data_IF_969269692859
#
_entry.id   IF_969269692859
#
_cell.length_a   1.000
_cell.length_b   1.000
_cell.length_c   1.000
_cell.angle_alpha   90.00
_cell.angle_beta   90.00
_cell.angle_gamma   90.00
#
_symmetry.space_group_name_H-M   'P 1'
#
loop_
_entity.id
_entity.type
_entity.pdbx_description
1 polymer ?
#
# COMPACT_ATOMS: atom_id res chain seq x y z
N UNK A 1 -11.13 3.89 16.07
CA UNK A 1 -11.57 4.82 16.93
C UNK A 1 -11.74 3.76 18.32
N UNK A 2 -12.73 2.71 17.97
CA UNK A 2 -12.81 1.66 18.87
C UNK A 2 -11.66 0.86 19.46
N UNK A 3 -10.36 0.85 18.63
CA UNK A 3 -8.76 0.15 19.31
C UNK A 3 -8.31 1.17 19.84
N UNK A 4 -8.54 2.52 19.62
CA UNK A 4 -8.32 3.85 19.82
C UNK A 4 -8.94 4.23 21.49
N UNK A 5 -9.95 4.14 21.95
CA UNK A 5 -10.82 3.62 22.62
C UNK A 5 -10.02 2.68 24.10
N UNK A 6 -9.63 1.91 23.70
CA UNK A 6 -8.86 0.77 24.39
C UNK A 6 -7.59 0.92 24.91
N UNK A 7 -7.23 2.19 24.43
CA UNK A 7 -5.50 2.67 24.48
C UNK A 7 -4.47 2.16 22.97
N UNK A 8 -4.95 1.63 22.11
CA UNK A 8 -4.01 1.21 20.85
C UNK A 8 -3.55 2.22 20.73
N UNK A 9 -2.81 2.68 20.25
CA UNK A 9 -1.64 3.56 19.18
C UNK A 9 -1.96 3.59 18.11
N UNK A 10 -2.73 4.68 17.18
CA UNK A 10 -2.95 4.81 16.06
C UNK A 10 -2.33 5.57 15.10
N UNK A 11 -1.77 5.03 14.52
CA UNK A 11 -0.53 5.81 13.45
C UNK A 11 -1.15 5.40 11.85
N UNK A 12 -1.73 6.87 11.33
CA UNK A 12 -2.27 6.81 10.14
C UNK A 12 -1.41 7.72 8.99
N UNK A 13 -0.79 7.03 8.24
CA UNK A 13 0.22 8.06 7.08
C UNK A 13 -0.79 7.88 5.61
N UNK A 14 -0.91 8.91 4.75
CA UNK A 14 -1.85 8.87 3.77
C UNK A 14 -1.02 9.63 3.19
N UNK A 15 -0.96 9.60 1.41
CA UNK A 15 -0.17 10.49 0.55
C UNK A 15 -0.50 11.57 0.15
N UNK A 16 0.04 12.90 -0.15
CA UNK A 16 0.00 13.98 -0.22
C UNK A 16 -1.10 14.16 -1.25
N UNK A 17 -1.43 14.16 -2.27
CA UNK A 17 -2.78 14.30 -2.92
C UNK A 17 -3.79 13.92 -2.55
N UNK A 18 -3.76 12.45 -2.12
CA UNK A 18 -5.10 11.86 -1.76
C UNK A 18 -5.31 12.64 0.10
N UNK A 19 -4.33 13.63 0.88
CA UNK A 19 -4.77 14.42 1.76
C UNK A 19 -4.92 15.35 1.57
N UNK A 20 -4.57 16.02 0.30
CA UNK A 20 -5.46 17.57 -0.34
C UNK A 20 -6.52 17.34 -0.35
N UNK A 21 -6.70 16.21 -1.31
CA UNK A 21 -8.23 16.19 -1.66
C UNK A 21 -9.25 15.69 -0.99
N UNK A 22 -8.74 14.36 -0.32
CA UNK A 22 -10.13 13.65 0.95
C UNK A 22 -9.52 13.97 2.57
N UNK A 23 -8.61 13.87 2.65
CA UNK A 23 -8.27 13.75 3.95
C UNK A 23 -8.11 15.63 4.87
N UNK A 24 -7.50 16.43 4.55
CA UNK A 24 -7.22 17.43 5.05
C UNK A 24 -8.67 18.21 5.05
N UNK A 25 -9.17 18.58 6.53
CA UNK A 25 -10.36 18.93 6.57
C UNK A 25 -11.68 18.21 6.39
N UNK A 26 -10.84 17.07 6.25
CA UNK A 26 -12.70 16.25 6.38
C UNK A 26 -12.85 15.88 7.66
N UNK A 27 -14.01 15.93 7.93
CA UNK A 27 -14.47 15.58 9.17
C UNK A 27 -14.30 14.33 9.84
N UNK A 28 -14.30 13.06 9.23
CA UNK A 28 -14.02 11.70 9.13
C UNK A 28 -12.80 11.10 9.88
N UNK A 29 -11.63 11.94 8.70
CA UNK A 29 -10.51 11.82 9.46
C UNK A 29 -10.16 12.88 10.55
N UNK A 30 -10.72 13.61 10.83
CA UNK A 30 -10.38 14.39 11.71
C UNK A 30 -10.95 13.91 13.35
N UNK A 31 -12.03 12.58 12.72
CA UNK A 31 -12.65 12.69 14.04
C UNK A 31 -11.77 11.74 14.43
N UNK A 32 -10.65 10.64 13.86
CA UNK A 32 -10.24 9.84 14.14
C UNK A 32 -9.00 10.56 14.75
N UNK A 33 -8.16 11.55 14.03
CA UNK A 33 -7.10 12.49 14.72
C UNK A 33 -7.64 13.60 15.61
N UNK A 34 -8.83 13.19 16.06
CA UNK A 34 -8.52 14.80 17.29
C UNK A 34 -8.66 13.44 18.65
N UNK A 35 -9.00 12.01 18.44
CA UNK A 35 -8.46 10.90 19.85
C UNK A 35 -7.18 11.31 19.85
N UNK A 36 -6.54 11.00 21.47
CA UNK A 36 -5.81 10.98 22.27
C UNK A 36 -4.64 10.00 22.34
N UNK A 37 -5.20 8.68 21.57
CA UNK A 37 -4.42 8.09 21.21
C UNK A 37 -4.46 7.42 19.42
N UNK A 38 -4.63 8.50 18.93
CA UNK A 38 -4.55 8.41 17.58
C UNK A 38 -3.70 9.94 16.62
N UNK A 39 -2.87 9.57 15.66
CA UNK A 39 -3.00 10.48 14.88
C UNK A 39 -2.96 10.40 13.24
N UNK A 40 -2.66 10.90 12.42
CA UNK A 40 -2.93 11.40 11.24
C UNK A 40 -1.94 12.17 10.24
N UNK A 41 -1.26 11.23 9.53
CA UNK A 41 0.19 12.62 9.02
C UNK A 41 -0.02 12.49 7.82
N UNK A 42 -0.01 13.24 6.71
CA UNK A 42 0.14 13.72 5.14
C UNK A 42 2.31 13.56 4.76
N UNK A 43 2.04 12.60 4.02
CA UNK A 43 3.48 12.39 3.06
C UNK A 43 3.47 13.28 1.85
N UNK A 44 4.14 14.14 2.43
CA UNK A 44 4.46 14.87 1.10
C UNK A 44 3.46 15.47 0.68
N UNK A 45 2.86 16.63 1.23
CA UNK A 45 1.75 17.70 1.45
C UNK A 45 1.64 18.51 -0.44
N UNK A 46 0.46 18.60 -0.75
CA UNK A 46 0.71 19.21 -1.93
C UNK A 46 1.41 20.68 -1.53
N UNK A 47 2.22 21.04 -2.10
CA UNK A 47 2.61 22.76 -2.95
C UNK A 47 2.91 23.11 -3.99
N UNK A 48 2.04 24.33 -4.08
CA UNK A 48 1.93 24.93 -5.60
C UNK A 48 3.34 25.73 -5.55
N UNK A 49 4.04 25.97 -4.50
CA UNK A 49 5.43 26.49 -5.28
C UNK A 49 6.20 26.06 -5.44
N UNK A 50 6.26 24.57 -5.03
CA UNK A 50 7.00 23.26 -5.40
C UNK A 50 6.85 22.29 -6.46
N UNK A 51 6.01 22.94 -7.40
CA UNK A 51 5.64 21.80 -8.33
C UNK A 51 6.18 20.43 -8.80
N UNK A 52 7.22 20.42 -8.60
CA UNK A 52 8.13 19.22 -8.91
C UNK A 52 8.10 18.08 -7.96
N UNK A 53 8.34 18.84 -6.71
CA UNK A 53 8.07 17.47 -5.82
C UNK A 53 6.79 17.08 -5.78
N UNK A 54 5.61 17.05 -6.80
CA UNK A 54 4.51 16.68 -6.84
C UNK A 54 4.60 15.39 -7.11
N UNK A 55 5.76 14.92 -7.42
CA UNK A 55 5.94 13.52 -8.18
C UNK A 55 6.36 12.27 -7.00
N UNK A 56 6.66 13.31 -6.01
CA UNK A 56 7.24 11.88 -4.75
C UNK A 56 5.75 11.66 -4.07
N UNK A 57 5.12 10.35 -4.78
CA UNK A 57 3.87 9.58 -3.92
C UNK A 57 4.12 8.89 -3.42
N UNK A 58 3.64 8.62 -1.89
CA UNK A 58 3.59 7.41 -1.15
C UNK A 58 2.00 6.84 -2.10
N UNK A 59 2.59 5.52 -1.92
CA UNK A 59 1.12 4.07 -2.87
C UNK A 59 1.25 3.22 -2.39
N UNK A 60 1.96 2.82 -0.83
CA UNK A 60 2.04 1.78 -0.25
C UNK A 60 0.50 1.32 0.31
N UNK A 61 0.14 0.16 0.42
CA UNK A 61 -0.82 -0.28 0.96
C UNK A 61 -0.55 -1.13 2.17
N UNK A 62 -0.43 -0.59 3.56
CA UNK A 62 0.49 -1.87 4.09
C UNK A 62 -0.85 -1.65 5.73
N UNK A 63 -1.18 -2.14 6.43
CA UNK A 63 -1.68 -2.45 7.82
C UNK A 63 -0.59 -3.20 8.74
N UNK A 64 -0.09 -3.10 9.60
CA UNK A 64 0.82 -3.20 11.04
C UNK A 64 0.24 -3.74 11.88
N UNK A 65 -0.13 -4.30 12.90
CA UNK A 65 -0.73 -4.74 14.08
C UNK A 65 0.25 -5.09 15.24
N UNK A 66 0.58 -4.37 15.81
CA UNK A 66 1.41 -4.96 16.69
C UNK A 66 2.89 -5.17 16.38
N UNK A 67 3.56 -6.43 17.24
CA UNK A 67 4.56 -6.75 16.34
C UNK A 67 4.01 -8.22 16.18
N UNK A 68 3.12 -8.42 15.67
CA UNK A 68 2.48 -9.81 15.37
C UNK A 68 1.90 -9.89 14.26
N UNK A 69 1.08 -8.84 13.36
CA UNK A 69 0.69 -9.41 12.11
C UNK A 69 0.73 -8.27 11.47
N UNK A 70 1.28 -7.96 9.84
CA UNK A 70 1.25 -7.19 9.33
C UNK A 70 0.30 -7.70 7.73
N UNK A 71 -0.50 -6.47 7.37
CA UNK A 71 -0.64 -6.77 5.72
C UNK A 71 0.05 -6.10 4.69
N UNK A 72 0.52 -6.76 3.37
CA UNK A 72 0.92 -5.72 2.44
C UNK A 72 0.20 -6.29 1.19
N UNK A 73 -0.10 -5.24 0.15
CA UNK A 73 -0.91 -5.00 -1.08
C UNK A 73 -1.01 -4.10 -1.92
N UNK A 74 -1.40 -4.11 -2.96
CA UNK A 74 -2.40 -3.16 -4.00
C UNK A 74 -3.35 -2.74 -3.40
N UNK A 75 -4.43 -3.04 -2.97
CA UNK A 75 -5.71 -2.97 -2.51
C UNK A 75 -5.90 -1.32 -2.02
N UNK A 76 -6.59 -0.44 -2.33
CA UNK A 76 -6.87 0.80 -2.07
C UNK A 76 -7.76 1.00 -1.19
N UNK A 77 -7.99 1.34 -0.15
CA UNK A 77 -8.91 1.73 1.09
C UNK A 77 -10.53 2.28 0.22
N UNK A 78 -10.80 2.15 -0.59
CA UNK A 78 -11.98 2.73 -1.52
C UNK A 78 -13.16 1.84 -1.95
N UNK A 79 -14.32 2.07 -1.61
CA UNK A 79 -15.67 1.13 -2.23
C UNK A 79 -15.57 0.65 -3.85
N UNK A 80 -14.10 0.57 -4.49
CA UNK A 80 -14.01 -0.34 -5.51
C UNK A 80 -12.87 -1.55 -5.33
N UNK A 81 -12.54 -1.10 -4.26
CA UNK A 81 -12.06 -2.64 -3.04
C UNK A 81 -12.52 -3.21 -2.13
N UNK A 82 -13.56 -2.60 -1.53
CA UNK A 82 -13.70 -2.65 -0.13
C UNK A 82 -15.30 -2.66 0.03
N UNK A 83 -15.52 -3.52 1.08
CA UNK A 83 -17.24 -3.31 0.79
C UNK A 83 -18.53 -3.85 0.01
N UNK A 84 -19.49 -3.43 0.85
CA UNK A 84 -20.82 -3.39 -0.81
C UNK A 84 -21.29 -2.31 -1.18
N UNK A 85 -20.26 -0.92 -1.40
CA UNK A 85 -20.74 0.22 -1.97
C UNK A 85 -21.12 0.25 -3.28
N UNK A 86 -20.00 -0.65 -4.09
CA UNK A 86 -19.80 -0.04 -5.41
C UNK A 86 -20.24 -1.27 -6.00
N UNK A 87 -21.11 -1.33 -7.22
CA UNK A 87 -21.15 -2.30 -7.94
C UNK A 87 -20.08 -3.21 -8.87
N UNK A 88 -19.04 -2.48 -9.45
CA UNK A 88 -17.91 -2.76 -9.90
C UNK A 88 -16.74 -2.80 -8.82
N UNK A 89 -16.18 -4.04 -8.83
CA UNK A 89 -14.88 -4.74 -7.94
C UNK A 89 -13.98 -4.61 -8.45
N UNK A 90 -12.61 -3.76 -8.26
CA UNK A 90 -11.36 -4.74 -8.48
C UNK A 90 -10.71 -5.70 -7.66
N UNK A 91 -10.13 -6.64 -8.22
CA UNK A 91 -9.66 -7.56 -7.59
C UNK A 91 -8.25 -7.09 -7.15
N UNK A 92 -7.45 -7.10 -6.36
CA UNK A 92 -6.50 -7.21 -5.69
C UNK A 92 -5.65 -8.43 -4.99
N UNK A 93 -4.23 -9.03 -4.59
CA UNK A 93 -4.13 -9.68 -3.50
C UNK A 93 -3.29 -9.05 -2.93
N UNK A 94 -3.46 -9.57 -1.59
CA UNK A 94 -2.47 -8.89 -0.14
C UNK A 94 -1.61 -10.17 0.24
N UNK A 95 -0.18 -10.00 0.84
CA UNK A 95 0.07 -10.67 1.51
C UNK A 95 -0.19 -10.35 2.86
N UNK A 96 -0.73 -11.71 3.64
CA UNK A 96 -1.07 -11.31 5.06
C UNK A 96 0.25 -11.93 5.79
N UNK A 97 0.89 -11.81 7.24
CA UNK A 97 2.23 -12.41 7.38
C UNK A 97 1.72 -12.64 9.04
N UNK A 98 1.70 -13.32 9.72
CA UNK A 98 1.60 -13.69 11.44
C UNK A 98 2.77 -13.88 11.80
N UNK A 99 3.41 -13.70 12.98
CA UNK A 99 4.44 -13.57 13.52
C UNK A 99 4.46 -14.40 14.57
N UNK A 100 4.95 -15.68 14.71
CA UNK A 100 4.76 -16.66 15.44
C UNK A 100 5.30 -16.61 17.10
N UNK A 101 5.94 -15.89 17.17
CA UNK A 101 6.91 -15.60 18.08
C UNK A 101 7.26 -13.92 18.23
N UNK A 102 6.25 -13.04 18.55
CA UNK A 102 6.50 -11.79 18.53
C UNK A 102 6.97 -10.72 20.00
N UNK A 103 7.74 -10.12 19.51
CA UNK A 103 8.90 -9.98 20.66
C UNK A 103 10.01 -10.27 20.90
N UNK A 104 10.34 -11.78 20.28
CA UNK A 104 11.73 -12.29 20.74
C UNK A 104 11.96 -12.37 18.97
N UNK A 105 13.85 -12.46 19.26
CA UNK A 105 14.35 -12.71 17.89
C UNK A 105 13.78 -11.72 16.16
N UNK A 106 13.08 -10.56 16.76
CA UNK A 106 12.77 -9.72 15.92
C UNK A 106 13.10 -9.17 15.29
N UNK A 107 14.69 -9.06 15.26
CA UNK A 107 15.73 -8.52 14.23
C UNK A 107 15.90 -9.52 12.93
N UNK A 108 15.78 -8.73 12.05
CA UNK A 108 16.18 -9.18 10.86
C UNK A 108 14.28 -10.00 9.73
N UNK A 109 13.46 -9.51 10.94
CA UNK A 109 12.55 -10.50 10.29
C UNK A 109 11.44 -9.26 9.52
N UNK A 110 10.53 -9.89 8.85
CA UNK A 110 9.72 -8.98 7.31
C UNK A 110 9.02 -7.82 8.59
N UNK A 111 8.66 -8.48 9.22
CA UNK A 111 8.01 -7.60 10.63
C UNK A 111 8.62 -6.08 10.64
N UNK A 112 9.69 -6.58 11.45
CA UNK A 112 10.66 -5.36 12.14
C UNK A 112 11.04 -4.54 11.00
N UNK A 113 11.23 -5.13 9.65
CA UNK A 113 11.90 -4.61 8.33
C UNK A 113 10.71 -3.57 8.16
N UNK A 114 9.33 -4.06 7.95
CA UNK A 114 7.81 -3.50 7.83
C UNK A 114 7.99 -1.72 8.69
N UNK A 115 8.07 -2.43 9.52
CA UNK A 115 7.66 -1.32 10.80
C UNK A 115 8.98 -0.07 10.97
N UNK A 116 10.18 -0.74 10.82
CA UNK A 116 11.35 0.31 10.32
C UNK A 116 11.38 0.87 9.26
N UNK A 117 10.54 0.81 8.43
CA UNK A 117 10.07 0.99 6.81
C UNK A 117 9.13 2.44 7.40
N UNK A 118 8.12 1.54 8.36
CA UNK A 118 7.17 2.87 8.27
C UNK A 118 7.63 4.19 9.22
N UNK A 119 8.04 3.63 9.93
CA UNK A 119 8.65 4.81 11.46
C UNK A 119 9.55 5.10 10.58
N UNK A 120 10.38 5.46 9.39
CA UNK A 120 11.26 5.81 8.90
C UNK A 120 10.65 6.91 7.78
N UNK A 121 9.12 6.91 7.03
CA UNK A 121 8.39 7.33 6.62
C UNK A 121 7.85 8.74 7.50
N UNK A 122 7.14 8.13 8.97
CA UNK A 122 6.36 8.85 9.76
C UNK A 122 7.18 10.05 10.51
N UNK A 123 8.63 9.47 10.71
CA UNK A 123 9.64 10.51 11.55
C UNK A 123 10.27 11.79 10.13
N UNK A 124 10.29 11.38 8.80
CA UNK A 124 10.59 11.74 7.99
C UNK A 124 9.93 13.47 7.95
N UNK A 125 11.05 14.29 7.49
CA UNK A 125 10.74 15.95 7.33
C UNK A 125 9.62 16.04 6.04
N UNK A 126 9.13 14.95 5.38
CA UNK A 126 7.79 15.23 4.76
C UNK A 126 6.99 14.76 4.70
N UNK A 127 6.90 14.18 6.12
CA UNK A 127 5.67 13.52 7.27
C UNK A 127 5.05 14.76 8.06
N UNK A 128 3.66 15.04 7.45
CA UNK A 128 3.07 16.33 8.39
C UNK A 128 2.33 16.11 9.15
N UNK A 129 1.74 16.72 10.26
CA UNK A 129 0.40 16.43 10.84
C UNK A 129 -0.84 16.90 9.71
N UNK A 130 -2.22 16.31 10.15
CA UNK A 130 -3.21 16.64 9.51
C UNK A 130 -3.69 18.03 9.67
N UNK A 131 -4.47 18.93 8.87
CA UNK A 131 -4.34 19.71 9.30
C UNK A 131 -5.94 20.29 8.99
N UNK A 132 -6.85 20.73 10.20
CA UNK A 132 -7.97 20.75 9.91
C UNK A 132 -8.44 21.28 11.65
N UNK A 133 -9.87 21.46 12.35
CA UNK A 133 -10.50 22.00 13.59
C UNK A 133 -10.94 20.46 14.03
N UNK A 134 -10.12 19.77 14.89
CA UNK A 134 -10.39 18.71 16.00
C UNK A 134 -11.27 18.67 16.63
N UNK A 135 -11.37 20.07 17.07
CA UNK A 135 -13.21 20.24 18.18
C UNK A 135 -14.37 20.81 17.20
N UNK A 136 -14.13 20.74 16.17
CA UNK A 136 -15.53 21.30 15.01
C UNK A 136 -16.47 20.65 15.31
N UNK A 137 -17.83 21.41 15.65
CA UNK A 137 -19.05 20.45 15.41
C UNK A 137 -19.28 19.11 14.37
N UNK A 138 -18.69 19.70 13.38
CA UNK A 138 -18.99 18.21 12.19
C UNK A 138 -17.70 17.17 12.91
N UNK A 139 -17.11 17.52 13.37
CA UNK A 139 -16.04 16.44 13.65
C UNK A 139 -16.14 15.78 15.03
N UNK A 140 -17.22 16.46 15.91
CA UNK A 140 -17.72 14.94 16.77
C UNK A 140 -18.70 14.82 16.60
N UNK A 141 -19.96 15.35 15.67
CA UNK A 141 -20.62 14.34 14.98
C UNK A 141 -20.21 13.36 13.90
N UNK A 142 -18.72 13.24 13.36
CA UNK A 142 -18.75 12.02 13.02
C UNK A 142 -17.86 11.34 13.63
N UNK A 143 -17.53 11.71 15.23
CA UNK A 143 -16.84 10.96 16.10
C UNK A 143 -18.32 9.69 16.37
N UNK A 144 -19.26 10.18 16.65
CA UNK A 144 -20.25 9.53 16.82
C UNK A 144 -21.36 8.33 16.22
N UNK A 145 -21.23 9.15 14.65
CA UNK A 145 -21.29 8.75 13.52
C UNK A 145 -20.56 7.39 13.39
N UNK A 146 -18.73 7.39 12.93
CA UNK A 146 -18.35 6.12 13.60
C UNK A 146 -18.40 5.32 14.26
N UNK A 147 -18.55 5.49 15.65
CA UNK A 147 -18.58 4.81 16.70
C UNK A 147 -20.27 3.53 16.67
N UNK A 148 -20.97 4.58 15.74
CA UNK A 148 -22.84 4.07 15.45
C UNK A 148 -22.27 2.81 14.60
N UNK A 149 -21.53 3.70 13.47
CA UNK A 149 -21.41 2.44 12.29
C UNK A 149 -20.74 1.57 12.63
N UNK A 150 -19.32 1.43 13.34
CA UNK A 150 -18.58 -0.06 13.56
C UNK A 150 -19.97 -0.64 14.55
N UNK A 151 -20.67 -0.09 15.20
CA UNK A 151 -21.67 -1.40 16.05
C UNK A 151 -22.15 -1.84 15.37
N UNK A 152 -23.09 -1.02 13.73
CA UNK A 152 -23.98 -2.21 13.25
C UNK A 152 -23.33 -2.91 12.07
N UNK A 153 -22.14 -2.73 12.08
CA UNK A 153 -21.01 -3.43 10.81
C UNK A 153 -20.74 -4.94 11.90
N UNK A 154 -20.60 -4.85 13.26
CA UNK A 154 -20.52 -6.13 14.08
C UNK A 154 -21.88 -6.61 13.96
N UNK A 155 -23.42 -6.04 13.77
CA UNK A 155 -24.05 -7.02 13.79
C UNK A 155 -24.36 -7.57 12.34
N UNK A 156 -24.39 -6.72 11.37
CA UNK A 156 -24.57 -7.30 9.83
C UNK A 156 -23.27 -8.45 9.86
N UNK A 157 -22.22 -8.30 10.42
CA UNK A 157 -21.00 -9.32 9.84
C UNK A 157 -20.20 -9.79 11.15
N UNK A 158 -20.89 -10.39 12.19
CA UNK A 158 -20.55 -10.85 13.24
C UNK A 158 -19.31 -11.99 13.13
N UNK A 159 -19.00 -12.76 12.30
CA UNK A 159 -17.93 -13.80 11.73
C UNK A 159 -16.78 -13.08 11.37
N UNK A 160 -16.85 -11.70 10.90
CA UNK A 160 -15.60 -11.05 11.04
C UNK A 160 -14.63 -10.57 12.26
N UNK A 161 -15.56 -10.47 13.42
CA UNK A 161 -15.58 -9.76 14.41
C UNK A 161 -14.78 -11.65 15.90
N UNK A 162 -15.25 -12.32 15.01
CA UNK A 162 -14.55 -13.58 15.95
C UNK A 162 -13.22 -14.15 15.63
N UNK A 163 -12.53 -14.53 16.68
CA UNK A 163 -11.39 -14.94 17.36
C UNK A 163 -10.56 -15.88 15.90
N UNK A 164 -9.95 -15.51 15.39
CA UNK A 164 -9.39 -16.64 14.18
C UNK A 164 -8.19 -16.84 14.79
N UNK A 165 -7.95 -18.16 14.23
CA UNK A 165 -7.28 -18.89 14.28
C UNK A 165 -6.03 -18.69 13.75
N UNK A 166 -5.04 -18.09 13.20
CA UNK A 166 -4.34 -17.25 12.16
C UNK A 166 -2.97 -18.32 11.89
N UNK A 167 -2.41 -19.14 12.79
CA UNK A 167 -1.65 -20.31 12.35
C UNK A 167 -2.43 -21.08 11.72
N UNK A 168 -3.62 -21.92 12.00
CA UNK A 168 -4.27 -22.80 10.71
C UNK A 168 -4.85 -22.27 9.19
N UNK A 169 -4.35 -20.66 9.41
CA UNK A 169 -5.05 -20.20 8.20
C UNK A 169 -3.49 -19.17 7.01
N UNK A 170 -2.51 -19.85 7.98
CA UNK A 170 -1.67 -19.43 7.14
C UNK A 170 -0.63 -20.57 6.45
N UNK A 171 0.60 -20.63 5.63
CA UNK A 171 1.60 -21.70 6.09
C UNK A 171 2.92 -20.74 6.34
N UNK A 172 3.66 -22.13 7.36
CA UNK A 172 4.78 -21.69 7.84
C UNK A 172 5.61 -21.44 7.02
N UNK A 173 6.67 -20.17 7.41
CA UNK A 173 7.65 -19.43 6.70
C UNK A 173 8.88 -19.24 6.87
N UNK A 174 10.10 -18.88 6.84
CA UNK A 174 11.26 -18.44 7.54
C UNK A 174 12.09 -17.72 6.49
N UNK A 175 11.72 -17.18 5.43
CA UNK A 175 12.30 -16.93 4.31
C UNK A 175 10.79 -15.56 3.77
N UNK A 176 11.27 -14.19 4.13
CA UNK A 176 10.14 -13.09 3.89
C UNK A 176 11.33 -12.35 4.60
N UNK A 177 11.52 -11.25 3.09
CA UNK A 177 12.20 -9.77 3.10
C UNK A 177 11.73 -9.04 2.02
N UNK A 178 11.41 -7.46 2.92
CA UNK A 178 10.96 -6.42 2.50
C UNK A 178 11.88 -6.25 1.47
N UNK A 179 11.39 -5.44 0.25
CA UNK A 179 11.83 -4.78 -0.32
C UNK A 179 11.50 -3.37 -0.95
N UNK A 180 11.35 -2.27 -1.10
CA UNK A 180 11.44 -1.26 -1.04
C UNK A 180 12.66 -0.25 -1.81
N UNK A 181 11.88 0.57 -2.62
CA UNK A 181 12.58 1.44 -2.96
C UNK A 181 12.80 2.96 -1.60
N UNK A 182 14.05 3.72 -2.23
CA UNK A 182 14.33 4.53 -1.53
C UNK A 182 12.98 5.92 -1.29
N UNK A 183 12.98 6.12 0.49
CA UNK A 183 11.87 7.00 0.85
C UNK A 183 11.63 8.21 0.38
N UNK A 184 13.29 8.68 0.59
CA UNK A 184 13.58 10.28 -0.09
C UNK A 184 12.91 10.63 -1.30
N UNK A 185 12.21 12.28 -1.17
CA UNK A 185 11.30 12.90 -2.18
C UNK A 185 12.24 12.86 -3.65
N UNK A 186 13.69 12.87 -3.46
CA UNK A 186 14.73 13.36 -4.33
C UNK A 186 15.30 11.80 -5.17
N UNK A 187 15.10 10.94 -4.10
CA UNK A 187 15.78 9.91 -4.71
C UNK A 187 14.92 8.86 -5.67
N UNK A 188 14.93 8.70 -6.89
CA UNK A 188 14.64 8.20 -7.62
C UNK A 188 14.72 6.47 -7.98
N UNK A 189 15.46 5.99 -7.20
CA UNK A 189 16.59 4.91 -7.80
C UNK A 189 15.53 3.55 -7.45
N UNK A 190 15.71 2.91 -8.59
CA UNK A 190 14.21 1.52 -8.60
C UNK A 190 14.62 0.30 -7.86
N UNK A 191 15.54 0.30 -6.34
CA UNK A 191 16.24 -0.50 -6.29
C UNK A 191 15.47 -1.69 -5.67
N UNK A 192 13.97 -1.36 -6.18
CA UNK A 192 12.80 -2.61 -5.81
C UNK A 192 12.98 -3.59 -7.11
N UNK A 193 13.30 -2.85 -8.36
CA UNK A 193 12.95 -3.55 -9.58
C UNK A 193 14.59 -4.07 -9.62
N UNK A 194 15.56 -3.61 -9.32
CA UNK A 194 17.25 -4.10 -9.29
C UNK A 194 17.13 -5.55 -8.96
N UNK A 195 16.49 -5.28 -7.37
CA UNK A 195 16.53 -7.12 -6.89
C UNK A 195 15.26 -7.90 -7.58
N UNK A 196 14.38 -7.74 -7.91
CA UNK A 196 13.19 -8.27 -8.35
C UNK A 196 14.09 -9.15 -9.80
N UNK A 197 14.81 -8.38 -10.57
CA UNK A 197 15.45 -8.48 -11.99
C UNK A 197 16.41 -9.35 -11.33
N UNK A 198 17.66 -9.47 -10.23
CA UNK A 198 18.45 -10.16 -9.94
C UNK A 198 17.76 -11.79 -9.50
N UNK A 199 16.46 -11.69 -8.71
CA UNK A 199 16.07 -12.78 -8.34
C UNK A 199 15.43 -13.26 -9.70
N UNK A 200 14.73 -13.03 -10.41
CA UNK A 200 14.34 -13.52 -11.86
C UNK A 200 15.26 -14.07 -12.85
N UNK A 201 16.57 -13.65 -12.52
CA UNK A 201 18.04 -14.16 -13.41
C UNK A 201 18.16 -15.63 -12.53
N UNK A 202 18.32 -15.85 -11.30
CA UNK A 202 18.20 -17.25 -10.49
C UNK A 202 17.43 -18.19 -11.21
N UNK A 203 15.67 -17.86 -11.56
CA UNK A 203 14.91 -18.78 -12.02
C UNK A 203 14.84 -19.06 -12.96
N UNK A 204 13.95 -19.95 -13.62
CA UNK A 204 13.82 -20.23 -14.75
C UNK A 204 12.31 -19.81 -15.43
N UNK A 205 11.09 -19.19 -14.63
CA UNK A 205 10.19 -18.95 -15.53
C UNK A 205 9.79 -17.83 -14.07
N UNK A 206 9.67 -16.44 -14.66
CA UNK A 206 8.77 -15.36 -13.61
C UNK A 206 7.65 -14.62 -14.33
N UNK A 207 6.65 -14.61 -13.53
CA UNK A 207 5.32 -14.43 -13.63
C UNK A 207 4.83 -12.77 -13.25
N UNK A 208 4.68 -12.20 -13.54
CA UNK A 208 4.73 -10.59 -13.41
C UNK A 208 3.32 -10.34 -13.38
N UNK A 209 2.58 -10.09 -12.11
CA UNK A 209 1.43 -9.76 -12.35
C UNK A 209 1.48 -7.80 -11.89
N UNK A 210 0.66 -7.31 -13.66
CA UNK A 210 0.64 -5.94 -12.82
C UNK A 210 -0.67 -5.02 -13.41
N UNK A 211 -1.44 -4.05 -13.18
CA UNK A 211 -2.29 -3.36 -13.51
C UNK A 211 -1.89 -2.40 -14.56
N UNK A 212 -0.76 -2.43 -14.82
CA UNK A 212 -0.29 -0.91 -16.03
C UNK A 212 1.26 -1.79 -16.02
N UNK A 213 1.55 -1.83 -17.75
CA UNK A 213 3.01 -2.34 -17.79
C UNK A 213 3.27 -0.64 -18.73
N UNK A 214 4.63 -0.30 -17.48
CA UNK A 214 5.21 1.23 -17.86
C UNK A 214 6.37 1.26 -17.50
N UNK A 215 7.04 0.97 -18.27
CA UNK A 215 9.11 0.46 -18.22
C UNK A 215 9.73 1.78 -18.80
N UNK A 216 10.24 2.08 -17.20
CA UNK A 216 11.46 3.06 -17.99
C UNK A 216 12.20 1.92 -19.19
N UNK A 217 13.52 3.23 -19.83
CA UNK A 217 14.91 2.82 -20.53
C UNK A 217 15.13 1.72 -20.59
N UNK A 218 15.62 1.16 -19.05
CA UNK A 218 17.00 0.15 -18.65
C UNK A 218 15.81 -0.71 -18.41
N UNK A 219 15.02 -1.25 -18.22
CA UNK A 219 13.68 -1.92 -17.78
C UNK A 219 13.46 -3.19 -19.23
N UNK A 220 13.62 -2.34 -20.12
CA UNK A 220 13.49 -2.84 -21.85
C UNK A 220 14.75 -4.22 -21.89
N UNK A 221 15.71 -3.20 -21.57
CA UNK A 221 17.00 -4.46 -21.66
C UNK A 221 17.02 -5.09 -20.53
N UNK A 222 16.90 -4.96 -19.34
CA UNK A 222 16.44 -6.06 -18.16
C UNK A 222 15.31 -7.32 -18.38
N UNK A 223 14.23 -7.11 -19.03
CA UNK A 223 13.83 -8.15 -19.74
C UNK A 223 13.99 -8.59 -20.74
N UNK A 224 14.84 -8.00 -22.03
CA UNK A 224 15.71 -8.69 -22.63
C UNK A 224 16.33 -10.07 -22.13
N UNK A 225 17.66 -9.22 -21.26
CA UNK A 225 18.29 -10.09 -20.31
C UNK A 225 18.19 -11.77 -19.92
N UNK A 226 16.50 -11.36 -19.40
CA UNK A 226 15.94 -12.52 -18.94
C UNK A 226 15.86 -13.46 -19.88
N UNK A 227 15.04 -13.11 -20.97
CA UNK A 227 14.77 -14.02 -21.91
C UNK A 227 15.81 -14.77 -22.62
N UNK A 228 16.99 -13.72 -22.62
CA UNK A 228 18.32 -13.78 -23.49
C UNK A 228 18.90 -15.71 -22.59
N UNK A 229 18.82 -15.19 -21.61
CA UNK A 229 19.18 -15.73 -20.08
C UNK A 229 18.48 -17.32 -20.11
N UNK A 230 17.33 -17.61 -21.08
CA UNK A 230 16.28 -18.42 -20.82
C UNK A 230 15.77 -18.55 -19.93
N UNK A 231 15.03 -17.62 -19.11
CA UNK A 231 14.07 -17.03 -18.42
C UNK A 231 12.86 -17.10 -18.47
N UNK A 232 11.86 -18.00 -19.05
CA UNK A 232 10.33 -17.86 -19.31
C UNK A 232 9.69 -16.46 -18.58
N UNK A 233 9.75 -15.29 -19.25
CA UNK A 233 9.00 -14.09 -18.23
C UNK A 233 7.74 -13.87 -19.42
N UNK A 234 6.72 -14.11 -18.19
CA UNK A 234 4.88 -13.76 -18.48
C UNK A 234 4.49 -13.20 -17.94
N UNK A 235 3.72 -11.60 -18.67
CA UNK A 235 3.13 -10.28 -18.09
C UNK A 235 1.98 -10.55 -18.41
N UNK A 236 1.09 -10.61 -16.78
CA UNK A 236 -0.23 -10.64 -16.58
C UNK A 236 -0.42 -9.11 -16.27
N UNK A 237 -1.20 -8.42 -17.35
CA UNK A 237 -2.19 -6.73 -16.95
C UNK A 237 -3.48 -6.90 -17.33
N UNK A 238 -4.01 -5.89 -17.06
CA UNK A 238 -5.56 -5.64 -17.27
C UNK A 238 -5.89 -5.48 -18.94
N UNK A 239 -6.97 -5.81 -19.46
CA UNK A 239 -7.84 -5.27 -20.62
C UNK A 239 -7.62 -4.16 -20.97
N UNK A 240 -7.05 -3.79 -21.75
CA UNK A 240 -6.99 -2.13 -22.10
C UNK A 240 -8.07 -1.21 -22.52
N UNK A 241 -9.01 -2.13 -23.23
CA UNK A 241 -10.18 -1.83 -23.58
C UNK A 241 -11.20 -1.60 -22.70
N UNK A 242 -11.27 -2.36 -21.04
CA UNK A 242 -12.09 -2.70 -20.17
C UNK A 242 -10.83 -1.76 -18.69
N UNK A 243 -9.80 -1.97 -18.60
CA UNK A 243 -8.76 -1.28 -17.86
C UNK A 243 -9.69 -0.09 -17.32
N UNK A 244 -9.66 -0.21 -15.75
CA UNK A 244 -10.36 0.93 -15.00
C UNK A 244 -9.39 2.17 -15.19
N UNK A 245 -8.06 1.97 -15.51
CA UNK A 245 -7.53 3.44 -15.65
C UNK A 245 -6.91 3.87 -16.71
N UNK A 246 -7.84 4.58 -17.77
CA UNK A 246 -7.12 4.51 -19.29
C UNK A 246 -5.20 5.18 -19.25
N UNK A 247 -5.16 6.62 -18.46
CA UNK A 247 -3.61 6.64 -18.47
C UNK A 247 -2.74 5.83 -17.94
N UNK A 248 -2.91 4.91 -17.05
CA UNK A 248 -2.27 3.81 -16.88
C UNK A 248 -1.73 2.80 -18.07
N UNK A 249 -2.74 2.73 -18.83
CA UNK A 249 -2.62 1.73 -20.59
C UNK A 249 -1.82 2.80 -20.93
N UNK A 250 -1.64 4.11 -21.29
CA UNK A 250 -1.25 4.95 -22.63
C UNK A 250 0.42 3.81 -22.61
N UNK A 251 0.87 3.83 -21.85
CA UNK A 251 2.37 3.86 -21.96
C UNK A 251 2.65 1.97 -22.77
N UNK A 252 2.04 1.09 -22.24
CA UNK A 252 1.72 -0.08 -23.06
C UNK A 252 1.30 0.08 -24.56
N UNK A 253 0.29 1.12 -24.55
CA UNK A 253 -0.51 1.22 -26.11
C UNK A 253 0.61 1.36 -27.02
N UNK A 254 1.28 2.26 -26.48
CA UNK A 254 2.41 3.14 -27.14
C UNK A 254 3.85 2.49 -27.44
N UNK A 255 4.07 1.58 -26.55
CA UNK A 255 5.04 0.71 -26.11
C UNK A 255 5.58 -0.59 -26.85
N UNK A 256 4.10 -1.13 -26.69
CA UNK A 256 3.74 -2.49 -27.02
C UNK A 256 4.88 -3.20 -28.04
N UNK A 257 5.54 -3.03 -29.21
CA UNK A 257 6.36 -3.13 -29.91
C UNK A 257 7.68 -3.67 -29.25
N UNK A 258 8.03 -2.44 -27.93
CA UNK A 258 9.53 -2.65 -27.62
C UNK A 258 9.15 -3.76 -26.79
N UNK A 259 8.02 -4.18 -26.43
CA UNK A 259 7.70 -5.05 -25.05
C UNK A 259 7.92 -6.26 -25.37
N UNK A 260 7.44 -6.35 -26.57
CA UNK A 260 7.33 -7.65 -27.45
C UNK A 260 8.60 -8.12 -27.84
N UNK A 261 9.58 -7.67 -28.41
CA UNK A 261 10.78 -7.19 -28.65
C UNK A 261 12.19 -8.07 -27.73
N UNK A 262 11.45 -7.83 -26.62
CA UNK A 262 12.31 -8.55 -25.12
C UNK A 262 12.13 -9.68 -25.28
N UNK A 263 10.91 -10.45 -25.86
CA UNK A 263 10.57 -11.55 -25.74
C UNK A 263 10.17 -12.33 -24.76
N UNK A 264 9.52 -11.40 -24.13
CA UNK A 264 7.89 -11.72 -22.98
C UNK A 264 6.96 -11.91 -23.09
N UNK A 265 6.11 -12.77 -23.07
CA UNK A 265 4.46 -13.11 -22.99
C UNK A 265 3.49 -12.35 -22.76
#
# INVERSE_FOLDING_TARGET
LNAADRGVDIRVIVDGISGFMDVQHNPWFLALDAHKNAQVRIYNPVNFLKPWDMQARLHDKYLIIDDQMYTLGGRNTTNLFLGDYSKGKNIDKELFVYETDPGKNMQNTSMSQLQTYFDSIWDSSDSKPCRGSRNGKKTVEKTEALKKHYKELQKKYPAAYEKQNWEELTFETNKITLLSNPIESENKEPWMWYSLHRLMMSGKQATIYTPYIICGREMYDDLSQLTDNNVSVEIITNDVAKGANPWGCTDYLNEKEKIWRTGVK
#
